data_IF_122084017732
#
_entry.id   IF_122084017732
#
_cell.length_a   1.000
_cell.length_b   1.000
_cell.length_c   1.000
_cell.angle_alpha   90.00
_cell.angle_beta   90.00
_cell.angle_gamma   90.00
#
_symmetry.space_group_name_H-M   'P 1'
#
loop_
_entity.id
_entity.type
_entity.pdbx_description
1 polymer ?
#
# COMPACT_ATOMS: atom_id res chain seq x y z
N UNK A 1 -5.51 -14.61 6.71
CA UNK A 1 -5.09 -13.17 6.71
C UNK A 1 -4.90 -12.46 7.88
N UNK A 2 -3.53 -12.22 7.75
CA UNK A 2 -3.67 -11.17 8.92
C UNK A 2 -3.00 -9.76 9.02
N UNK A 3 -3.43 -9.38 8.12
CA UNK A 3 -3.63 -8.12 7.88
C UNK A 3 -3.35 -7.44 6.30
N UNK A 4 -3.57 -6.56 6.24
CA UNK A 4 -3.97 -5.34 4.91
C UNK A 4 -2.47 -4.26 4.92
N UNK A 5 -2.03 -3.91 4.01
CA UNK A 5 -0.85 -2.97 4.09
C UNK A 5 -1.09 -1.99 2.53
N UNK A 6 -1.89 -0.62 2.65
CA UNK A 6 -2.07 0.07 2.14
C UNK A 6 -1.07 0.86 1.49
N UNK A 7 -1.07 1.17 0.29
CA UNK A 7 0.46 1.81 -0.15
C UNK A 7 0.47 2.29 -1.84
N UNK A 8 1.20 2.84 -2.71
CA UNK A 8 0.77 3.42 -4.00
C UNK A 8 2.17 2.65 -4.50
N UNK A 9 2.14 1.37 -5.46
CA UNK A 9 2.40 0.71 -5.96
C UNK A 9 3.85 1.29 -6.82
N UNK A 10 3.06 1.94 -7.60
CA UNK A 10 3.78 2.94 -8.50
C UNK A 10 5.30 3.87 -7.53
N UNK A 11 4.67 4.32 -6.66
CA UNK A 11 5.89 4.72 -6.03
C UNK A 11 6.57 4.22 -5.87
N UNK A 12 6.08 3.13 -4.78
CA UNK A 12 7.36 2.15 -4.24
C UNK A 12 8.12 1.40 -5.11
N UNK A 13 7.27 0.70 -6.67
CA UNK A 13 8.62 0.70 -7.69
C UNK A 13 9.62 1.63 -8.06
N UNK A 14 9.23 2.74 -7.93
CA UNK A 14 10.22 3.61 -8.86
C UNK A 14 11.09 3.99 -7.29
N UNK A 15 10.82 3.80 -6.08
CA UNK A 15 12.11 3.95 -5.13
C UNK A 15 12.28 2.66 -5.18
N UNK A 16 12.19 1.65 -5.73
CA UNK A 16 12.90 0.56 -5.77
C UNK A 16 13.66 -0.08 -6.96
N UNK A 17 13.88 1.08 -8.07
CA UNK A 17 14.23 1.30 -9.01
C UNK A 17 15.64 2.10 -8.87
N UNK A 18 15.51 2.74 -7.88
CA UNK A 18 16.29 3.65 -7.46
C UNK A 18 17.34 3.09 -6.63
N UNK A 19 16.63 2.10 -5.34
CA UNK A 19 17.76 2.11 -4.29
C UNK A 19 17.34 0.48 -3.95
N UNK A 20 18.44 0.09 -3.82
CA UNK A 20 18.71 -1.70 -3.45
C UNK A 20 18.06 -1.92 -2.14
N UNK A 21 17.93 -1.04 -0.78
CA UNK A 21 17.44 -1.76 0.16
C UNK A 21 17.41 0.12 0.76
N UNK A 22 15.90 0.21 0.95
CA UNK A 22 15.30 1.22 1.60
C UNK A 22 14.47 0.92 2.56
N UNK A 23 14.43 1.81 3.01
CA UNK A 23 13.04 1.71 4.36
C UNK A 23 11.85 2.97 3.91
N UNK A 24 10.92 2.67 4.46
CA UNK A 24 9.73 3.89 4.49
C UNK A 24 9.29 4.13 6.13
N UNK A 25 8.85 5.19 6.84
CA UNK A 25 7.93 5.40 7.59
C UNK A 25 6.60 4.78 7.30
N UNK A 26 5.99 3.97 8.16
CA UNK A 26 4.47 3.16 8.28
C UNK A 26 3.95 3.56 9.63
N UNK A 27 2.79 3.49 9.27
CA UNK A 27 1.40 3.75 10.29
C UNK A 27 0.98 2.63 10.33
N UNK A 28 0.56 1.79 11.45
CA UNK A 28 -0.22 0.90 11.72
C UNK A 28 -0.90 1.09 12.69
N UNK A 29 -2.22 0.26 13.06
CA UNK A 29 -3.67 -0.32 13.91
C UNK A 29 -3.62 -1.96 14.41
N UNK A 30 -2.78 -2.17 15.10
CA UNK A 30 -3.11 -3.98 15.32
C UNK A 30 -4.55 -3.88 16.14
N UNK A 31 -5.35 -4.70 15.59
CA UNK A 31 -6.97 -5.24 16.82
C UNK A 31 -7.01 -6.62 16.68
N UNK A 32 -6.64 -7.37 17.71
CA UNK A 32 -5.92 -8.31 18.25
C UNK A 32 -5.23 -9.10 17.50
N UNK A 33 -5.21 -10.15 16.30
CA UNK A 33 -4.36 -10.47 15.55
C UNK A 33 -4.47 -10.12 13.80
N UNK A 34 -4.86 -9.14 13.92
CA UNK A 34 -5.05 -8.41 12.56
C UNK A 34 -4.31 -7.02 12.20
N UNK A 35 -3.79 -6.78 11.44
CA UNK A 35 -2.62 -5.47 10.86
C UNK A 35 -3.20 -4.58 9.88
N UNK A 36 -3.83 -3.12 10.53
CA UNK A 36 -3.89 -2.81 9.51
C UNK A 36 -3.15 -1.45 9.13
N UNK A 37 -2.42 -1.22 7.72
CA UNK A 37 -1.22 -0.35 7.63
C UNK A 37 -1.16 0.33 6.78
N UNK A 38 -0.84 1.35 6.18
CA UNK A 38 -0.49 2.37 5.71
C UNK A 38 1.08 2.93 5.38
N UNK A 39 2.16 2.39 4.36
CA UNK A 39 2.95 3.21 4.11
C UNK A 39 2.99 4.48 3.64
N UNK A 40 3.62 5.69 4.80
CA UNK A 40 3.61 7.10 4.50
C UNK A 40 4.52 7.55 3.36
N UNK A 41 4.04 8.80 2.46
CA UNK A 41 5.23 9.50 1.35
C UNK A 41 5.60 10.56 2.67
N UNK A 42 6.60 10.74 1.99
CA UNK A 42 7.82 11.79 2.84
C UNK A 42 6.71 13.18 3.36
N UNK A 43 5.76 13.60 3.08
CA UNK A 43 5.02 14.64 3.33
C UNK A 43 3.80 14.43 4.49
N UNK A 44 3.38 13.11 4.53
CA UNK A 44 2.11 12.94 4.79
C UNK A 44 2.41 12.90 6.68
N UNK A 45 1.27 13.54 7.18
CA UNK A 45 1.39 13.42 8.63
C UNK A 45 0.95 11.97 9.28
N UNK A 46 1.38 11.51 9.99
CA UNK A 46 0.98 10.68 11.19
C UNK A 46 -0.56 10.57 11.73
N UNK A 47 -1.56 9.72 11.52
CA UNK A 47 -2.73 9.76 12.40
C UNK A 47 -2.32 9.28 13.59
N UNK A 48 -2.99 10.71 14.79
CA UNK A 48 -2.73 9.65 16.41
C UNK A 48 -3.34 8.93 17.30
N UNK A 49 -3.81 8.49 16.27
CA UNK A 49 -4.92 6.97 16.64
C UNK A 49 -3.48 5.62 16.36
N UNK A 50 -2.54 5.75 15.54
CA UNK A 50 -1.81 5.03 14.58
C UNK A 50 -0.47 4.74 15.40
N UNK A 51 0.00 3.59 15.45
CA UNK A 51 1.28 3.12 15.74
C UNK A 51 2.48 3.56 14.38
N UNK A 52 3.25 4.19 14.86
CA UNK A 52 4.73 4.32 14.13
C UNK A 52 5.75 2.78 14.23
N UNK A 53 6.14 2.56 12.57
CA UNK A 53 6.91 1.61 12.61
C UNK A 53 8.11 2.26 11.04
N UNK A 54 8.76 1.10 10.54
CA UNK A 54 9.36 1.28 9.83
C UNK A 54 8.71 -0.13 8.63
N UNK A 55 8.74 -0.09 7.49
CA UNK A 55 8.90 -1.04 6.63
C UNK A 55 10.17 -0.89 5.82
N UNK A 56 10.80 -2.76 5.96
CA UNK A 56 12.51 -2.40 5.09
C UNK A 56 12.37 -3.28 4.10
N UNK A 57 12.58 -2.82 3.09
CA UNK A 57 12.10 -3.27 1.21
C UNK A 57 13.75 -4.18 1.20
N UNK A 58 13.47 -5.19 0.77
CA UNK A 58 14.48 -5.51 0.19
C UNK A 58 14.15 -6.34 -1.30
N UNK A 59 15.13 -6.76 -2.19
CA UNK A 59 14.86 -6.85 -3.94
C UNK A 59 15.74 -8.59 -3.84
N UNK A 60 14.88 -9.07 -4.61
CA UNK A 60 15.83 -10.11 -5.66
C UNK A 60 16.97 -9.56 -6.10
N UNK A 61 17.72 -10.73 -6.40
CA UNK A 61 19.14 -10.48 -7.22
C UNK A 61 18.30 -11.01 -8.86
N UNK A 62 17.60 -11.93 -9.06
CA UNK A 62 17.72 -12.81 -9.78
C UNK A 62 15.81 -13.27 -9.49
N UNK A 63 15.52 -13.51 -11.18
CA UNK A 63 13.99 -14.01 -10.85
C UNK A 63 14.43 -15.42 -9.94
N UNK A 64 12.88 -15.76 -9.40
CA UNK A 64 12.54 -16.56 -8.13
C UNK A 64 11.15 -17.43 -8.39
N UNK A 65 11.11 -18.81 -8.49
CA UNK A 65 9.66 -19.79 -8.39
C UNK A 65 9.68 -20.05 -7.36
N UNK A 66 9.80 -19.81 -6.03
CA UNK A 66 9.46 -19.81 -4.94
C UNK A 66 8.52 -19.01 -4.59
N UNK A 67 7.39 -19.48 -4.63
CA UNK A 67 5.65 -18.57 -4.45
C UNK A 67 5.22 -19.15 -3.60
N UNK A 68 5.62 -20.39 -1.85
CA UNK A 68 4.91 -20.46 -0.55
C UNK A 68 5.45 -19.67 0.01
N UNK A 69 4.77 -18.53 0.43
CA UNK A 69 4.77 -17.42 1.56
C UNK A 69 4.02 -18.00 2.50
N UNK A 70 3.11 -18.53 2.31
CA UNK A 70 2.19 -19.08 3.87
C UNK A 70 3.15 -20.20 4.88
N UNK A 71 4.32 -20.55 4.33
CA UNK A 71 4.87 -21.49 5.36
C UNK A 71 5.65 -20.82 6.06
N UNK A 72 6.30 -19.32 5.83
CA UNK A 72 6.69 -18.01 6.74
C UNK A 72 5.92 -17.88 8.01
N UNK A 73 6.12 -18.43 9.15
CA UNK A 73 5.49 -18.16 10.22
C UNK A 73 6.52 -17.45 11.30
N UNK A 74 7.63 -17.52 11.54
CA UNK A 74 8.99 -17.30 12.31
C UNK A 74 10.45 -16.84 11.34
N UNK A 75 10.84 -15.80 12.12
CA UNK A 75 12.01 -15.21 11.23
C UNK A 75 12.70 -16.05 10.68
N UNK A 76 13.35 -17.49 11.76
CA UNK A 76 14.02 -18.21 10.65
C UNK A 76 13.72 -18.68 9.44
N UNK A 77 12.05 -19.25 9.13
CA UNK A 77 11.55 -19.17 8.29
C UNK A 77 11.58 -18.24 7.26
N UNK A 78 11.09 -17.18 7.65
CA UNK A 78 11.58 -15.63 6.76
C UNK A 78 13.15 -15.45 6.32
N UNK A 79 14.12 -15.88 6.90
CA UNK A 79 15.36 -15.36 6.69
C UNK A 79 16.05 -16.93 5.15
N UNK A 80 15.51 -17.71 5.40
CA UNK A 80 15.41 -19.26 4.68
C UNK A 80 14.31 -18.53 3.51
N UNK A 81 13.19 -17.66 3.31
CA UNK A 81 12.39 -17.86 2.11
C UNK A 81 13.24 -16.60 1.21
N UNK A 82 13.86 -15.98 2.11
CA UNK A 82 14.21 -14.48 1.92
C UNK A 82 15.58 -15.29 0.78
N UNK A 83 16.02 -16.01 1.41
CA UNK A 83 17.59 -16.38 1.07
C UNK A 83 16.98 -17.30 -0.48
N UNK A 84 16.26 -18.33 -0.12
CA UNK A 84 15.65 -19.14 -1.75
C UNK A 84 15.25 -18.45 -2.80
N UNK A 85 14.39 -16.81 -2.56
CA UNK A 85 14.20 -15.65 -3.06
C UNK A 85 15.33 -14.92 -3.37
N UNK A 86 16.72 -15.29 -3.80
CA UNK A 86 17.85 -14.90 -4.21
C UNK A 86 18.09 -13.11 -3.44
N UNK A 87 17.39 -12.91 -1.99
CA UNK A 87 17.66 -11.66 -1.36
C UNK A 87 18.76 -11.80 -0.17
N UNK A 88 19.98 -10.97 -0.88
CA UNK A 88 21.03 -10.88 -0.14
C UNK A 88 21.33 -10.58 1.04
N UNK A 89 21.83 -10.53 1.85
CA UNK A 89 22.17 -9.54 3.39
C UNK A 89 20.63 -9.32 4.24
N UNK A 90 19.45 -9.89 4.41
CA UNK A 90 18.28 -9.83 4.85
C UNK A 90 18.83 -10.05 6.60
N UNK A 91 18.97 -11.10 6.29
CA UNK A 91 19.18 -11.55 8.35
C UNK A 91 20.14 -10.01 8.71
N UNK A 92 21.63 -9.49 7.84
CA UNK A 92 22.33 -8.89 8.35
C UNK A 92 21.70 -7.50 8.65
N UNK A 93 21.28 -6.96 7.46
CA UNK A 93 20.22 -5.98 7.42
C UNK A 93 19.09 -5.82 8.71
N UNK A 94 18.17 -6.65 9.11
CA UNK A 94 17.44 -6.55 9.96
C UNK A 94 18.02 -6.20 11.54
N UNK A 95 19.67 -7.49 11.78
CA UNK A 95 20.28 -7.39 13.29
C UNK A 95 20.59 -6.03 12.93
N UNK A 96 21.46 -5.98 11.89
CA UNK A 96 22.00 -4.67 11.93
C UNK A 96 21.19 -3.36 12.22
N UNK A 97 19.96 -3.09 12.20
CA UNK A 97 19.49 -2.35 12.63
C UNK A 97 18.40 -2.42 14.26
N UNK A 98 18.52 -3.50 14.28
CA UNK A 98 17.88 -4.16 15.43
C UNK A 98 17.56 -3.38 16.91
N UNK A 99 19.05 -3.12 17.36
CA UNK A 99 19.21 -2.12 18.16
C UNK A 99 18.49 -0.75 17.96
N UNK A 100 18.75 0.05 17.26
CA UNK A 100 18.19 0.90 16.75
C UNK A 100 16.77 1.19 16.84
N UNK A 101 16.20 -0.14 16.12
CA UNK A 101 14.69 -0.12 16.34
C UNK A 101 13.72 -0.09 17.57
N UNK A 102 14.86 -0.84 18.76
CA UNK A 102 14.24 -1.04 20.24
C UNK A 102 14.75 0.34 21.05
N UNK A 103 15.67 1.01 20.78
CA UNK A 103 15.65 2.26 21.24
C UNK A 103 15.11 2.86 20.79
N UNK A 104 14.14 3.07 19.76
CA UNK A 104 13.30 3.96 19.55
C UNK A 104 11.64 3.13 19.70
N UNK A 105 11.44 2.39 20.69
CA UNK A 105 10.25 1.80 20.47
C UNK A 105 9.41 0.78 20.17
N UNK A 106 10.49 0.44 19.15
CA UNK A 106 9.98 -0.28 17.84
C UNK A 106 9.73 -1.71 17.99
N UNK A 107 8.18 -2.30 18.00
CA UNK A 107 7.99 -3.62 18.68
C UNK A 107 7.51 -4.62 17.31
N UNK A 108 6.81 -4.04 16.17
CA UNK A 108 6.51 -4.65 15.26
C UNK A 108 7.56 -3.67 14.19
N UNK A 109 8.42 -4.84 13.18
CA UNK A 109 9.07 -4.42 11.95
C UNK A 109 7.68 -4.78 10.63
N UNK A 110 8.06 -3.69 10.07
CA UNK A 110 7.33 -4.42 8.64
C UNK A 110 8.67 -4.76 7.73
N UNK A 111 8.04 -6.03 6.42
CA UNK A 111 8.91 -6.12 5.44
C UNK A 111 8.66 -6.07 4.14
N UNK A 112 8.88 -5.86 2.94
CA UNK A 112 8.85 -5.72 1.95
C UNK A 112 9.54 -6.30 1.15
N UNK A 113 9.46 -7.72 0.29
CA UNK A 113 10.05 -8.50 -0.41
C UNK A 113 9.91 -7.74 -1.77
N UNK A 114 10.33 -7.61 -2.98
CA UNK A 114 10.52 -7.32 -4.27
C UNK A 114 10.53 -8.18 -4.98
N UNK A 115 10.40 -9.43 -5.05
CA UNK A 115 10.75 -10.54 -5.48
C UNK A 115 10.51 -10.69 -7.37
N UNK A 116 11.24 -10.69 -8.20
CA UNK A 116 11.57 -10.68 -9.87
C UNK A 116 10.79 -12.30 -9.85
N UNK A 117 9.67 -12.58 -10.90
CA UNK A 117 8.70 -13.36 -11.42
C UNK A 117 9.35 -13.29 -13.24
N UNK A 118 9.12 -14.90 -13.33
CA UNK A 118 9.36 -14.76 -14.21
C UNK A 118 8.58 -14.40 -15.58
N UNK A 119 7.26 -13.70 -15.18
CA UNK A 119 6.00 -13.38 -15.38
C UNK A 119 5.38 -12.68 -15.13
N UNK A 120 4.93 -11.83 -15.77
CA UNK A 120 4.04 -10.63 -15.19
C UNK A 120 3.14 -10.57 -14.17
N UNK A 121 3.27 -9.95 -12.57
CA UNK A 121 2.33 -10.50 -11.67
C UNK A 121 1.04 -10.27 -12.35
N UNK A 122 -0.42 -11.27 -11.93
CA UNK A 122 -1.87 -10.81 -12.46
C UNK A 122 -2.09 -9.55 -11.91
N UNK A 123 -2.78 -8.73 -13.11
CA UNK A 123 -3.05 -7.71 -12.87
C UNK A 123 -2.26 -6.49 -13.11
N UNK A 124 -1.13 -6.85 -12.77
CA UNK A 124 0.00 -5.47 -13.67
C UNK A 124 0.74 -5.76 -14.78
N UNK A 125 1.97 -4.96 -15.74
CA UNK A 125 2.69 -5.34 -16.19
C UNK A 125 4.16 -5.00 -15.77
N UNK A 126 4.11 -5.52 -14.80
CA UNK A 126 5.69 -5.63 -13.69
C UNK A 126 5.81 -6.92 -13.33
N UNK A 127 6.42 -7.71 -13.81
CA UNK A 127 7.09 -9.05 -13.08
C UNK A 127 7.82 -8.70 -11.61
N UNK A 128 7.25 -7.79 -11.01
CA UNK A 128 8.20 -7.61 -9.65
C UNK A 128 6.68 -8.16 -8.69
N UNK A 129 7.21 -9.03 -8.04
CA UNK A 129 5.70 -9.47 -7.14
C UNK A 129 6.37 -9.09 -5.30
N UNK A 130 5.31 -7.93 -4.88
CA UNK A 130 5.66 -7.34 -3.77
C UNK A 130 5.16 -8.20 -2.36
N UNK A 131 5.96 -9.05 -1.89
CA UNK A 131 5.22 -9.88 -0.37
C UNK A 131 5.32 -8.85 0.82
N UNK A 132 4.26 -8.96 1.70
CA UNK A 132 4.73 -8.11 2.63
C UNK A 132 4.57 -8.62 4.18
N UNK A 133 5.10 -8.60 4.98
CA UNK A 133 5.47 -9.18 6.09
C UNK A 133 5.49 -8.94 7.38
N UNK A 134 5.29 -8.87 8.96
CA UNK A 134 5.74 -8.33 9.66
C UNK A 134 6.20 -9.34 10.59
N UNK A 135 7.55 -8.82 11.67
CA UNK A 135 7.96 -9.40 12.37
C UNK A 135 7.81 -8.56 13.92
N UNK A 136 7.49 -9.28 14.82
CA UNK A 136 7.47 -9.26 16.19
C UNK A 136 8.70 -9.15 16.69
N UNK A 137 9.18 -8.24 16.75
CA UNK A 137 10.74 -7.86 17.21
C UNK A 137 10.79 -8.17 19.01
N UNK A 138 11.39 -9.83 18.78
CA UNK A 138 11.72 -10.27 20.38
C UNK A 138 13.46 -10.34 20.58
N UNK A 139 13.91 -10.16 21.73
CA UNK A 139 15.43 -9.79 21.46
C UNK A 139 15.96 -11.06 21.95
N UNK A 140 17.14 -11.78 21.66
CA UNK A 140 17.54 -13.39 21.43
C UNK A 140 18.06 -13.15 22.29
N UNK A 141 17.73 -14.65 23.31
CA UNK A 141 18.32 -13.94 24.74
C UNK A 141 20.13 -14.36 25.02
N UNK A 142 20.45 -15.10 23.86
CA UNK A 142 21.90 -15.18 24.38
C UNK A 142 22.67 -14.13 23.61
N UNK A 143 22.08 -13.86 22.22
CA UNK A 143 22.88 -12.71 21.36
C UNK A 143 21.99 -11.33 21.44
N UNK A 144 22.38 -10.89 22.10
CA UNK A 144 22.25 -9.11 22.03
C UNK A 144 21.95 -8.69 20.96
N UNK A 145 21.52 -7.81 20.73
CA UNK A 145 21.25 -7.06 19.64
C UNK A 145 21.18 -7.68 17.92
N UNK A 146 20.30 -9.32 18.35
CA UNK A 146 19.79 -9.94 17.07
C UNK A 146 17.93 -10.38 17.69
N UNK A 147 17.35 -9.54 16.54
CA UNK A 147 15.89 -10.66 16.59
C UNK A 147 16.06 -12.23 16.86
N UNK A 148 14.95 -12.36 17.32
CA UNK A 148 15.03 -14.00 18.05
C UNK A 148 13.87 -14.90 16.62
N UNK A 149 15.14 -16.25 16.66
CA UNK A 149 14.64 -17.18 15.77
C UNK A 149 13.69 -17.36 15.65
N UNK A 150 12.71 -17.61 16.93
CA UNK A 150 11.12 -17.80 17.08
C UNK A 150 10.14 -16.51 16.82
N UNK A 151 10.93 -15.63 16.37
CA UNK A 151 9.91 -14.07 16.52
C UNK A 151 8.73 -14.35 15.50
N UNK A 152 7.91 -14.18 16.14
CA UNK A 152 6.53 -14.11 15.29
C UNK A 152 6.41 -13.51 13.72
N UNK A 153 5.87 -14.08 12.44
CA UNK A 153 6.23 -13.68 11.47
C UNK A 153 4.77 -13.76 10.72
N UNK A 154 4.19 -12.85 10.50
CA UNK A 154 2.95 -12.61 9.82
C UNK A 154 2.72 -12.06 8.36
N UNK A 155 2.01 -12.40 7.40
CA UNK A 155 1.80 -12.12 6.03
C UNK A 155 0.85 -11.26 5.86
N UNK A 156 1.04 -10.61 5.07
CA UNK A 156 -0.12 -9.14 4.99
C UNK A 156 -0.31 -9.33 3.41
N UNK A 157 -1.58 -8.84 3.13
CA UNK A 157 -1.98 -8.38 1.99
C UNK A 157 -1.77 -7.30 1.24
N UNK A 158 -1.16 -7.15 0.46
CA UNK A 158 -1.04 -5.62 -0.08
C UNK A 158 -2.19 -5.30 -0.64
N UNK A 159 -2.83 -3.95 -0.38
CA UNK A 159 -3.67 -3.54 -1.58
C UNK A 159 -2.80 -1.99 -1.76
N UNK A 160 -3.29 -1.87 -3.39
CA UNK A 160 -2.78 -0.38 -3.68
C UNK A 160 -3.68 0.59 -3.72
N UNK A 161 -3.80 1.75 -3.50
CA UNK A 161 -4.44 2.69 -3.45
C UNK A 161 -4.91 2.90 -4.92
N UNK A 162 -6.54 3.35 -4.58
CA UNK A 162 -7.15 3.69 -6.08
C UNK A 162 -6.73 4.89 -6.77
N UNK A 163 -6.40 4.78 -7.60
CA UNK A 163 -6.04 5.83 -8.52
C UNK A 163 -6.46 5.66 -10.04
N UNK A 164 -6.21 6.35 -10.76
CA UNK A 164 -6.72 6.45 -11.99
C UNK A 164 -6.79 5.17 -12.81
N UNK A 165 -5.39 4.46 -12.89
CA UNK A 165 -4.80 3.26 -13.63
C UNK A 165 -6.02 2.17 -13.05
N UNK A 166 -5.65 2.20 -11.38
CA UNK A 166 -6.48 0.90 -11.06
C UNK A 166 -7.69 0.86 -10.82
N UNK A 167 -8.44 1.78 -10.61
CA UNK A 167 -9.98 2.12 -11.17
C UNK A 167 -10.57 1.90 -12.34
N UNK A 168 -9.70 2.18 -13.59
CA UNK A 168 -9.80 1.43 -14.97
C UNK A 168 -9.70 0.26 -14.90
N UNK A 169 -8.82 -0.32 -14.60
CA UNK A 169 -8.89 -1.49 -14.30
C UNK A 169 -9.45 -2.41 -13.41
N UNK A 170 -10.38 -2.25 -12.58
CA UNK A 170 -11.55 -2.65 -11.92
C UNK A 170 -12.94 -2.75 -12.34
N UNK A 171 -12.74 -1.09 -13.24
CA UNK A 171 -14.31 -1.03 -14.25
C UNK A 171 -14.16 -1.67 -15.71
N UNK A 172 -12.91 -2.59 -15.67
CA UNK A 172 -13.07 -3.19 -16.98
C UNK A 172 -12.79 -1.99 -18.52
N UNK A 173 -12.85 -0.75 -17.68
CA UNK A 173 -12.25 -0.06 -19.04
C UNK A 173 -10.93 -0.55 -19.73
N UNK A 174 -11.02 -1.08 -21.02
CA UNK A 174 -9.49 -1.27 -21.60
C UNK A 174 -8.90 0.20 -21.85
N UNK A 175 -7.75 -0.61 -21.83
CA UNK A 175 -6.32 0.63 -21.81
C UNK A 175 -6.96 1.51 -23.22
N UNK A 176 -7.47 1.41 -24.00
CA UNK A 176 -7.59 2.33 -25.12
C UNK A 176 -7.72 4.11 -25.10
N UNK A 177 -7.07 4.65 -24.16
CA UNK A 177 -7.67 5.80 -23.99
C UNK A 177 -6.48 6.73 -23.55
N UNK A 178 -5.38 6.42 -24.07
CA UNK A 178 -3.64 7.23 -23.67
C UNK A 178 -3.74 8.48 -23.53
N UNK A 179 -4.88 9.34 -24.19
CA UNK A 179 -4.77 10.66 -24.17
C UNK A 179 -6.27 10.66 -23.17
N UNK A 180 -6.00 11.84 -21.98
CA UNK A 180 -6.45 12.68 -21.05
C UNK A 180 -7.74 13.23 -21.83
N UNK A 181 -8.50 12.86 -21.78
CA UNK A 181 -10.18 13.34 -22.65
C UNK A 181 -10.63 13.93 -21.45
N UNK A 182 -11.14 14.93 -21.54
CA UNK A 182 -11.56 15.93 -20.55
C UNK A 182 -13.10 16.19 -20.59
N UNK A 183 -13.76 15.56 -19.69
CA UNK A 183 -15.16 15.72 -19.77
C UNK A 183 -15.66 17.00 -19.51
N UNK A 184 -16.82 17.27 -20.13
CA UNK A 184 -17.28 18.37 -19.81
C UNK A 184 -18.47 18.58 -19.90
N UNK A 185 -19.36 18.57 -18.54
CA UNK A 185 -20.61 18.36 -17.68
C UNK A 185 -21.14 19.27 -17.62
N UNK A 186 -22.31 20.06 -18.42
CA UNK A 186 -23.18 21.04 -17.66
C UNK A 186 -24.79 20.58 -17.36
N UNK A 187 -25.17 20.93 -15.91
CA UNK A 187 -25.64 20.69 -14.94
C UNK A 187 -25.28 19.49 -14.38
N UNK A 188 -24.80 19.70 -12.69
CA UNK A 188 -24.56 18.88 -11.87
C UNK A 188 -25.95 18.78 -10.94
N UNK A 189 -26.71 18.54 -11.04
CA UNK A 189 -27.91 18.40 -10.40
C UNK A 189 -27.88 17.00 -9.96
N UNK A 190 -29.07 16.67 -9.52
CA UNK A 190 -29.29 14.91 -9.13
C UNK A 190 -28.85 14.17 -10.30
N UNK A 191 -29.13 14.05 -11.57
CA UNK A 191 -28.70 12.92 -12.52
C UNK A 191 -27.11 13.34 -12.66
N UNK A 192 -26.79 14.10 -13.27
CA UNK A 192 -25.10 14.94 -13.54
C UNK A 192 -24.33 14.17 -12.63
N UNK A 193 -24.68 15.09 -11.21
CA UNK A 193 -23.51 14.40 -10.26
C UNK A 193 -23.31 12.94 -9.96
N UNK A 194 -24.42 12.43 -10.47
CA UNK A 194 -24.43 10.92 -10.24
C UNK A 194 -23.27 10.42 -11.42
N UNK A 195 -23.17 10.75 -12.79
CA UNK A 195 -22.86 10.69 -13.90
C UNK A 195 -21.38 10.76 -13.89
N UNK A 196 -21.13 12.39 -13.60
CA UNK A 196 -19.66 12.31 -12.76
C UNK A 196 -19.18 11.55 -11.92
N UNK A 197 -19.55 11.42 -10.62
CA UNK A 197 -19.21 10.38 -10.19
C UNK A 197 -19.20 8.52 -10.61
N UNK A 198 -19.58 8.22 -11.13
CA UNK A 198 -19.47 7.19 -12.32
C UNK A 198 -18.39 7.29 -12.72
N UNK A 199 -18.43 8.50 -13.33
CA UNK A 199 -17.16 8.35 -14.49
C UNK A 199 -16.17 8.54 -13.60
N UNK A 200 -15.74 9.46 -12.52
CA UNK A 200 -14.75 9.66 -11.78
C UNK A 200 -14.22 7.83 -11.24
N UNK A 201 -15.48 6.93 -10.60
CA UNK A 201 -15.04 5.81 -9.92
C UNK A 201 -14.35 4.76 -11.13
N UNK A 202 -14.91 5.48 -12.54
CA UNK A 202 -14.14 4.44 -13.86
C UNK A 202 -13.08 4.93 -13.89
N UNK A 203 -12.50 6.01 -13.08
CA UNK A 203 -10.83 6.28 -13.30
C UNK A 203 -10.90 7.79 -14.39
N UNK A 204 -11.69 8.20 -14.91
CA UNK A 204 -11.33 9.60 -15.48
C UNK A 204 -11.36 10.65 -14.29
N UNK A 205 -10.28 10.74 -14.54
CA UNK A 205 -9.98 12.03 -13.58
C UNK A 205 -10.01 13.13 -13.98
N UNK A 206 -10.75 14.08 -15.63
CA UNK A 206 -9.97 15.25 -15.99
C UNK A 206 -11.35 15.79 -16.47
N UNK A 207 -12.02 16.40 -15.51
CA UNK A 207 -13.57 17.11 -15.38
C UNK A 207 -13.81 18.32 -15.78
N UNK A 208 -14.70 18.91 -16.52
CA UNK A 208 -15.09 20.16 -16.23
C UNK A 208 -16.59 20.59 -16.10
N UNK A 209 -16.75 20.40 -14.38
CA UNK A 209 -17.90 20.86 -14.22
C UNK A 209 -18.65 22.23 -14.47
N UNK A 210 -20.07 22.77 -14.78
CA UNK A 210 -20.37 23.45 -15.23
C UNK A 210 -21.97 23.78 -14.47
N UNK A 211 -22.36 24.40 -13.57
CA UNK A 211 -23.77 24.12 -12.86
C UNK A 211 -24.07 25.75 -12.42
N UNK A 212 -24.93 26.17 -12.36
CA UNK A 212 -25.27 27.95 -12.59
C UNK A 212 -25.92 27.73 -11.07
N UNK A 213 -26.27 26.72 -10.23
CA UNK A 213 -27.17 26.53 -8.86
C UNK A 213 -26.09 26.68 -7.91
N UNK A 214 -26.32 26.69 -6.79
CA UNK A 214 -26.17 26.17 -5.00
C UNK A 214 -26.24 25.03 -4.83
N UNK A 215 -25.54 23.76 -4.35
CA UNK A 215 -25.56 22.86 -3.15
C UNK A 215 -26.76 23.37 -2.21
N UNK A 216 -28.03 23.04 -2.18
CA UNK A 216 -28.87 23.44 -0.97
C UNK A 216 -29.15 22.41 -0.58
N UNK A 217 -29.56 22.13 1.11
CA UNK A 217 -30.21 20.98 1.57
C UNK A 217 -31.12 20.10 0.78
N UNK A 218 -32.09 20.09 0.43
CA UNK A 218 -32.87 19.38 -0.35
C UNK A 218 -32.16 18.33 -1.31
N UNK A 219 -30.91 18.98 -1.96
CA UNK A 219 -29.88 18.09 -2.85
C UNK A 219 -29.55 17.17 -2.29
N UNK A 220 -29.53 16.87 -0.73
CA UNK A 220 -28.89 15.71 -0.36
C UNK A 220 -29.68 14.47 -0.57
N UNK A 221 -30.81 14.67 -0.89
CA UNK A 221 -31.52 13.27 -0.92
C UNK A 221 -31.76 12.80 -1.98
N UNK A 222 -30.92 13.11 -3.04
CA UNK A 222 -30.75 13.16 -4.71
C UNK A 222 -29.54 13.16 -5.37
N UNK A 223 -28.73 14.42 -4.54
CA UNK A 223 -27.62 14.41 -5.02
C UNK A 223 -26.33 13.14 -5.08
N UNK A 224 -24.98 13.31 -5.90
CA UNK A 224 -24.06 12.48 -5.56
C UNK A 224 -23.74 13.00 -3.95
N UNK A 225 -23.29 14.09 -3.95
CA UNK A 225 -22.32 14.75 -2.51
C UNK A 225 -23.91 14.40 -1.73
N UNK A 226 -22.96 13.96 -0.62
CA UNK A 226 -23.76 13.87 0.84
C UNK A 226 -22.75 14.41 1.79
N UNK A 227 -22.83 15.49 1.82
CA UNK A 227 -22.39 16.35 2.95
C UNK A 227 -22.81 17.86 3.53
N UNK A 228 -22.49 17.89 4.95
CA UNK A 228 -23.04 19.61 5.25
C UNK A 228 -22.37 20.49 4.88
N UNK A 229 -20.92 19.79 4.65
CA UNK A 229 -20.15 20.48 4.63
C UNK A 229 -20.11 21.32 3.00
N UNK A 230 -20.71 20.59 2.33
CA UNK A 230 -20.99 21.18 0.68
C UNK A 230 -22.21 22.10 1.00
N UNK A 231 -23.31 22.20 1.68
CA UNK A 231 -23.91 22.97 1.37
C UNK A 231 -23.54 24.36 1.14
N UNK A 232 -24.17 25.32 0.35
CA UNK A 232 -24.27 26.89 -0.34
C UNK A 232 -22.54 26.79 -1.01
N UNK A 233 -21.78 25.68 -1.68
CA UNK A 233 -21.08 25.87 -2.30
C UNK A 233 -21.25 25.71 -3.64
N UNK A 234 -21.09 26.34 -4.71
CA UNK A 234 -21.13 25.98 -5.79
C UNK A 234 -20.63 25.07 -6.45
N UNK A 235 -21.38 24.26 -7.15
CA UNK A 235 -20.86 23.23 -7.78
C UNK A 235 -20.11 23.14 -9.33
#
# INVERSE_FOLDING_TARGET
>A
NNGLIIYDRAYIIQEHLTHKNFAFEIMYKKRMDFFISRILKKEEVVIDTFNKSYIFCFSSANVSNEYLPYNVKNFTDLVSFAKKNQISNFKESINGNFKKLQDEGITILFVALFVKRPYPVINTSSDIEILHFTIELKEHKKKKNEVHQGSEVKILSGLNFANTEVLQQFSGAKNTIKEAQMITQIGCGSLGSKIAMHLARNGNDNFLLVDDKYFVPNNNARHALFSSSSIFKKV
#
